data_IF_479775100985
#
_entry.id   IF_479775100985
#
_cell.length_a   1.000
_cell.length_b   1.000
_cell.length_c   1.000
_cell.angle_alpha   90.00
_cell.angle_beta   90.00
_cell.angle_gamma   90.00
#
_symmetry.space_group_name_H-M   'P 1'
#
loop_
_entity.id
_entity.type
_entity.pdbx_description
1 polymer ?
#
# COMPACT_ATOMS: atom_id res chain seq x y z
N UNK A 1 -0.46 28.96 -25.99
CA UNK A 1 -1.07 27.55 -25.95
C UNK A 1 -0.68 26.49 -25.06
N UNK A 2 -1.40 26.75 -23.95
CA UNK A 2 -1.95 25.94 -22.14
C UNK A 2 -3.09 24.76 -22.36
N UNK A 3 -2.78 23.77 -22.86
CA UNK A 3 -3.99 22.67 -22.62
C UNK A 3 -3.15 21.22 -23.08
N UNK A 4 -2.88 20.97 -22.29
CA UNK A 4 -2.59 19.41 -22.60
C UNK A 4 -2.31 18.32 -21.57
N UNK A 5 -2.54 17.11 -21.48
CA UNK A 5 -2.36 16.54 -20.34
C UNK A 5 -1.00 15.58 -20.59
N UNK A 6 -0.52 15.08 -19.14
CA UNK A 6 0.62 13.97 -19.10
C UNK A 6 0.70 12.94 -19.64
N UNK A 7 -0.76 12.34 -19.40
CA UNK A 7 -0.57 10.56 -19.88
C UNK A 7 -1.90 10.19 -20.19
N UNK A 8 -2.02 9.27 -21.02
CA UNK A 8 -3.15 8.58 -21.38
C UNK A 8 -2.88 7.21 -21.75
N UNK A 9 -3.24 6.41 -20.72
CA UNK A 9 -3.45 5.07 -20.74
C UNK A 9 -4.67 4.93 -21.55
N UNK A 10 -4.73 3.78 -22.76
CA UNK A 10 -5.80 3.79 -23.53
C UNK A 10 -5.86 2.37 -23.82
N UNK A 11 -6.98 1.96 -23.89
CA UNK A 11 -7.60 0.41 -24.32
C UNK A 11 -7.28 -0.93 -22.86
N UNK A 12 -7.05 -0.12 -22.18
CA UNK A 12 -7.01 -1.46 -21.23
C UNK A 12 -8.17 -2.39 -20.76
N UNK A 13 -7.97 -3.65 -21.24
CA UNK A 13 -8.77 -4.69 -20.48
C UNK A 13 -9.44 -4.94 -19.10
N UNK A 14 -8.52 -4.58 -18.40
CA UNK A 14 -8.60 -3.87 -16.75
C UNK A 14 -8.66 -2.75 -16.49
N UNK A 15 -9.67 -1.55 -16.20
CA UNK A 15 -8.98 -1.14 -14.55
C UNK A 15 -9.51 -1.12 -13.71
N UNK A 16 -8.55 -1.63 -12.64
CA UNK A 16 -8.63 -1.73 -11.58
C UNK A 16 -8.83 -0.64 -10.48
N UNK A 17 -9.93 -0.05 -9.91
CA UNK A 17 -10.29 0.90 -9.25
C UNK A 17 -9.86 1.02 -8.09
N UNK A 18 -10.02 -0.05 -6.85
CA UNK A 18 -10.12 -0.81 -5.92
C UNK A 18 -11.36 -0.21 -5.32
N UNK A 19 -11.66 1.17 -5.36
CA UNK A 19 -12.60 2.10 -4.75
C UNK A 19 -13.53 2.38 -5.51
N UNK A 20 -14.68 2.85 -5.15
CA UNK A 20 -15.10 3.66 -6.58
C UNK A 20 -16.09 4.82 -5.98
N UNK A 21 -16.26 5.00 -4.52
CA UNK A 21 -17.26 6.11 -3.50
C UNK A 21 -16.39 6.55 -3.37
N UNK A 22 -15.15 7.08 -3.06
CA UNK A 22 -14.34 8.06 -2.38
C UNK A 22 -13.77 6.97 -1.14
N UNK A 23 -13.80 5.96 -1.12
CA UNK A 23 -13.23 5.00 0.22
C UNK A 23 -12.16 5.38 0.55
N UNK A 24 -11.61 5.51 2.13
CA UNK A 24 -10.47 5.59 2.34
C UNK A 24 -9.75 4.85 2.63
N UNK A 25 -10.73 3.09 2.82
CA UNK A 25 -9.93 2.21 3.28
C UNK A 25 -11.50 0.93 3.20
N UNK A 26 -11.02 -0.21 3.01
CA UNK A 26 -12.15 -1.49 3.04
C UNK A 26 -11.85 -2.16 4.38
N UNK A 27 -12.58 -2.92 4.70
CA UNK A 27 -13.22 -3.35 5.92
C UNK A 27 -14.10 -3.91 5.58
N UNK A 28 -14.34 -5.74 6.31
CA UNK A 28 -15.54 -6.57 6.53
C UNK A 28 -15.67 -6.68 4.74
N UNK A 29 -17.30 -6.37 4.93
CA UNK A 29 -18.04 -7.29 3.37
C UNK A 29 -17.36 -6.28 2.19
N UNK A 30 -16.54 -4.94 2.12
CA UNK A 30 -16.00 -4.39 1.10
C UNK A 30 -15.54 -4.83 0.88
N UNK A 31 -14.80 -5.69 1.38
CA UNK A 31 -13.04 -6.41 0.78
C UNK A 31 -13.56 -7.52 -0.32
N UNK A 32 -14.53 -7.56 -0.44
CA UNK A 32 -15.45 -8.98 -1.18
C UNK A 32 -15.36 -8.40 -2.43
N UNK A 33 -15.61 -7.50 -2.94
CA UNK A 33 -15.18 -7.17 -4.18
C UNK A 33 -14.89 -5.76 -4.41
N UNK A 34 -13.64 -5.94 -5.62
CA UNK A 34 -13.34 -4.36 -5.77
C UNK A 34 -14.18 -4.21 -6.74
N UNK A 35 -13.81 -2.21 -6.79
CA UNK A 35 -14.09 -1.96 -8.06
C UNK A 35 -13.33 -1.49 -9.39
N UNK A 36 -13.81 -2.57 -10.45
CA UNK A 36 -12.90 -3.21 -11.62
C UNK A 36 -13.41 -2.63 -12.86
N UNK A 37 -13.17 -1.57 -14.22
CA UNK A 37 -13.70 -1.20 -14.82
C UNK A 37 -13.38 -2.22 -16.33
N UNK A 38 -14.08 -2.92 -16.81
CA UNK A 38 -13.42 -3.36 -17.91
C UNK A 38 -13.71 -2.80 -19.39
N UNK A 39 -12.53 -2.92 -20.19
CA UNK A 39 -12.56 -1.68 -21.30
C UNK A 39 -12.83 -0.29 -21.21
N UNK A 40 -11.34 0.21 -20.33
CA UNK A 40 -11.62 1.69 -20.08
C UNK A 40 -10.25 1.88 -20.30
N UNK A 41 -10.07 3.24 -20.02
CA UNK A 41 -9.15 4.38 -20.13
C UNK A 41 -8.93 5.34 -18.99
N UNK A 42 -8.00 5.53 -19.12
CA UNK A 42 -7.13 7.29 -17.67
C UNK A 42 -6.41 7.90 -17.96
N UNK A 43 -6.74 9.44 -17.88
CA UNK A 43 -6.10 10.46 -18.42
C UNK A 43 -5.38 10.82 -16.72
N UNK A 44 -4.16 11.21 -16.97
CA UNK A 44 -3.32 12.12 -15.69
C UNK A 44 -3.01 13.10 -16.37
N UNK A 45 -3.06 14.50 -15.51
CA UNK A 45 -2.86 15.64 -15.81
C UNK A 45 -1.34 16.09 -15.65
N UNK A 46 -1.11 16.88 -15.93
CA UNK A 46 0.58 17.95 -16.30
C UNK A 46 0.59 18.24 -14.37
N UNK A 47 -0.08 18.44 -13.51
CA UNK A 47 -0.33 18.39 -12.15
C UNK A 47 0.10 16.98 -11.25
N UNK A 48 0.02 16.45 -12.17
CA UNK A 48 0.34 14.48 -11.58
C UNK A 48 -1.11 13.99 -10.87
N UNK A 49 -2.28 14.51 -11.19
CA UNK A 49 -3.61 13.78 -10.72
C UNK A 49 -3.94 13.44 -11.84
N UNK A 50 -4.95 12.46 -11.77
CA UNK A 50 -5.94 11.34 -12.25
C UNK A 50 -7.34 12.47 -12.89
N UNK A 51 -7.28 13.05 -14.07
CA UNK A 51 -8.63 13.69 -14.69
C UNK A 51 -9.60 13.04 -14.79
N UNK A 52 -9.57 11.70 -15.58
CA UNK A 52 -10.83 10.53 -15.79
C UNK A 52 -10.19 9.44 -15.94
N UNK A 53 -11.45 8.82 -15.53
CA UNK A 53 -11.32 7.28 -15.70
C UNK A 53 -12.83 6.96 -16.52
N UNK A 54 -12.60 5.93 -17.35
CA UNK A 54 -13.95 5.76 -18.50
C UNK A 54 -13.80 4.47 -19.18
N UNK A 55 -15.38 3.78 -19.91
CA UNK A 55 -15.23 3.31 -20.70
C UNK A 55 -14.24 3.95 -22.14
N UNK A 56 -13.60 3.29 -22.99
CA UNK A 56 -12.60 3.56 -23.38
C UNK A 56 -13.61 4.50 -24.77
N UNK A 57 -14.11 4.73 -25.22
CA UNK A 57 -15.21 5.13 -26.64
C UNK A 57 -15.36 6.68 -26.00
N UNK A 58 -16.11 6.93 -24.75
CA UNK A 58 -15.82 7.59 -23.60
C UNK A 58 -15.03 8.74 -23.80
N UNK A 59 -13.84 8.70 -23.61
CA UNK A 59 -12.43 9.08 -22.97
C UNK A 59 -11.70 9.44 -24.35
N UNK A 60 -12.10 8.37 -25.61
CA UNK A 60 -11.27 8.64 -26.69
C UNK A 60 -12.18 10.07 -27.23
N UNK A 61 -13.95 10.43 -27.38
CA UNK A 61 -14.56 11.73 -27.21
C UNK A 61 -14.28 12.69 -26.63
N UNK A 62 -13.96 12.52 -25.07
CA UNK A 62 -13.96 13.26 -24.67
C UNK A 62 -12.78 14.37 -24.34
N UNK A 63 -11.75 13.44 -24.74
CA UNK A 63 -10.19 14.00 -25.49
C UNK A 63 -9.64 13.92 -26.42
N UNK A 64 -10.46 14.07 -27.74
CA UNK A 64 -10.56 13.71 -29.21
C UNK A 64 -9.62 14.86 -29.67
N UNK A 65 -9.57 15.71 -29.40
CA UNK A 65 -9.04 17.54 -29.87
C UNK A 65 -7.48 17.76 -28.03
N UNK A 66 -7.63 16.74 -27.25
CA UNK A 66 -6.66 17.44 -26.12
C UNK A 66 -5.37 16.58 -26.38
N UNK A 67 -4.17 17.34 -26.27
CA UNK A 67 -3.04 16.85 -26.59
C UNK A 67 -2.66 16.28 -25.44
N UNK A 68 -1.36 14.92 -25.35
CA UNK A 68 -0.64 14.32 -24.83
C UNK A 68 0.52 14.36 -24.17
N UNK A 69 1.68 14.69 -23.63
CA UNK A 69 2.45 14.43 -23.64
C UNK A 69 3.14 13.05 -23.53
N UNK A 70 2.38 11.70 -23.21
CA UNK A 70 2.73 10.47 -23.64
C UNK A 70 1.84 9.58 -23.73
N UNK A 71 1.24 8.79 -24.44
CA UNK A 71 0.21 7.76 -24.80
C UNK A 71 0.99 6.60 -24.81
N UNK A 72 -0.12 5.49 -23.88
CA UNK A 72 0.56 4.45 -24.07
C UNK A 72 -0.96 3.43 -24.25
N UNK A 73 -0.65 2.52 -25.02
CA UNK A 73 -1.31 1.68 -25.45
C UNK A 73 -1.62 0.32 -24.89
N UNK A 74 -2.91 0.02 -24.03
CA UNK A 74 -3.27 -0.93 -23.07
C UNK A 74 -3.96 -2.21 -22.99
N UNK A 75 -4.17 -2.32 -24.55
CA UNK A 75 -4.98 -3.52 -25.33
C UNK A 75 -4.27 -4.80 -24.71
N UNK A 76 -5.70 -5.39 -23.85
CA UNK A 76 -5.06 -7.13 -23.48
C UNK A 76 -4.34 -6.45 -21.89
N UNK A 77 -4.23 -5.43 -21.21
CA UNK A 77 -3.42 -5.08 -20.35
C UNK A 77 -4.38 -4.96 -19.38
N UNK A 78 -3.56 -4.81 -17.83
CA UNK A 78 -4.50 -4.50 -17.11
C UNK A 78 -3.91 -3.31 -16.09
N UNK A 79 -4.70 -2.05 -15.73
CA UNK A 79 -4.28 -0.89 -14.67
C UNK A 79 -4.49 -0.92 -13.74
N UNK A 80 -3.56 -0.90 -12.70
CA UNK A 80 -3.57 -1.31 -11.51
C UNK A 80 -3.04 0.22 -10.68
N UNK A 81 -3.63 0.62 -9.31
CA UNK A 81 -3.01 1.77 -8.18
C UNK A 81 -1.43 1.69 -7.93
N UNK A 82 -0.36 1.98 -8.18
CA UNK A 82 0.87 1.82 -7.42
C UNK A 82 0.86 1.11 -6.14
N UNK A 83 1.64 0.21 -6.05
CA UNK A 83 1.30 -0.46 -4.60
C UNK A 83 1.92 0.25 -3.75
N UNK A 84 1.37 0.34 -2.48
CA UNK A 84 2.02 0.85 -1.31
C UNK A 84 2.33 -0.25 -0.07
N UNK A 85 4.04 0.40 -0.12
CA UNK A 85 4.22 -0.58 0.99
C UNK A 85 3.78 0.16 2.46
N UNK A 86 3.16 -0.44 3.19
CA UNK A 86 2.65 0.08 4.46
C UNK A 86 3.64 0.24 5.74
N UNK A 87 5.10 -0.67 5.34
CA UNK A 87 5.83 -0.60 6.39
C UNK A 87 7.22 -1.33 5.79
N UNK A 88 8.61 -0.61 5.75
CA UNK A 88 10.02 -1.06 6.04
C UNK A 88 11.04 -0.71 6.49
N UNK A 89 11.89 -1.06 6.31
CA UNK A 89 13.29 -0.37 6.83
C UNK A 89 14.53 0.26 6.22
N UNK A 90 13.95 0.31 5.24
CA UNK A 90 15.06 0.50 3.81
C UNK A 90 16.77 1.87 4.49
N UNK A 91 16.63 2.01 5.24
CA UNK A 91 17.84 2.32 6.26
C UNK A 91 18.15 1.68 7.41
N UNK A 92 19.15 0.76 6.73
CA UNK A 92 19.75 0.04 8.02
C UNK A 92 21.50 0.51 8.53
N UNK A 93 22.20 0.03 9.34
CA UNK A 93 23.52 0.14 9.04
C UNK A 93 24.38 -0.97 9.09
N UNK A 94 25.41 -0.69 7.30
CA UNK A 94 26.34 -1.78 6.67
C UNK A 94 26.60 -1.19 5.64
N UNK A 95 26.95 -2.00 4.75
CA UNK A 95 28.17 -1.24 3.41
C UNK A 95 27.04 -0.40 2.41
N UNK A 96 27.42 0.90 2.42
CA UNK A 96 26.70 1.91 1.94
C UNK A 96 27.20 2.75 0.77
N UNK A 97 27.82 2.10 0.17
CA UNK A 97 28.43 2.77 -1.49
C UNK A 97 26.54 3.25 -2.42
N UNK A 98 26.18 2.32 -2.43
CA UNK A 98 24.67 2.19 -3.62
C UNK A 98 23.56 3.26 -2.40
N UNK A 99 23.27 3.30 -1.26
CA UNK A 99 22.56 4.39 -0.43
C UNK A 99 22.82 5.18 -0.73
N UNK A 100 24.16 6.11 -0.52
CA UNK A 100 24.12 7.57 -0.94
C UNK A 100 23.78 8.27 -2.14
N UNK A 101 23.70 6.93 -3.23
CA UNK A 101 23.50 7.53 -4.54
C UNK A 101 21.96 7.67 -4.71
N UNK A 102 21.27 6.71 -4.65
CA UNK A 102 19.64 6.02 -4.40
C UNK A 102 19.16 7.72 -3.47
N UNK A 103 19.56 7.91 -2.55
CA UNK A 103 19.55 9.00 -1.23
C UNK A 103 19.85 10.55 -1.94
N UNK A 104 20.73 10.78 -2.74
CA UNK A 104 21.23 12.01 -3.45
C UNK A 104 20.40 11.87 -4.39
N UNK A 105 19.59 10.98 -5.13
CA UNK A 105 18.47 10.69 -6.45
C UNK A 105 17.10 11.02 -6.15
N UNK A 106 16.76 10.84 -4.63
CA UNK A 106 15.24 10.85 -4.72
C UNK A 106 15.28 12.48 -2.95
N UNK A 107 16.49 12.23 -2.08
CA UNK A 107 16.49 13.95 -1.94
C UNK A 107 17.11 14.66 -2.38
N UNK A 108 17.44 14.70 -3.96
CA UNK A 108 17.81 15.66 -4.62
C UNK A 108 16.65 16.51 -5.70
N UNK A 109 15.21 16.48 -5.13
CA UNK A 109 14.11 17.25 -4.98
C UNK A 109 14.16 18.08 -4.55
N UNK A 110 14.17 17.56 -2.96
CA UNK A 110 13.88 19.16 -1.70
C UNK A 110 14.92 18.96 -0.12
N UNK A 111 15.65 18.05 -0.11
CA UNK A 111 16.70 17.72 0.66
C UNK A 111 16.11 17.61 2.07
N UNK A 112 14.80 17.64 2.45
CA UNK A 112 13.79 17.68 3.91
C UNK A 112 13.84 16.32 4.20
N UNK A 113 14.01 15.85 5.26
CA UNK A 113 13.61 14.40 5.36
C UNK A 113 12.09 14.75 6.26
N UNK A 114 10.75 14.35 6.08
CA UNK A 114 9.46 14.30 6.34
C UNK A 114 9.44 13.89 7.74
N UNK A 115 9.00 13.50 8.74
CA UNK A 115 8.34 12.38 9.97
C UNK A 115 6.96 12.50 9.90
N UNK A 116 6.44 11.91 9.18
CA UNK A 116 4.71 11.95 9.62
C UNK A 116 4.56 11.52 10.73
N UNK A 117 5.32 10.06 11.19
CA UNK A 117 4.70 8.98 12.39
C UNK A 117 5.87 8.99 13.39
N UNK A 118 4.86 8.36 14.57
CA UNK A 118 6.51 7.99 15.61
C UNK A 118 6.01 6.13 15.67
N UNK A 119 7.21 5.60 15.63
CA UNK A 119 7.11 4.04 16.26
C UNK A 119 8.17 3.90 17.57
N UNK A 120 7.64 2.92 18.35
CA UNK A 120 8.59 2.04 18.87
C UNK A 120 8.47 0.28 18.59
N UNK A 121 9.33 -0.19 19.42
CA UNK A 121 9.29 -1.60 18.98
C UNK A 121 8.48 -1.77 20.32
N UNK A 122 7.06 -1.96 20.94
CA UNK A 122 6.40 -2.55 22.31
C UNK A 122 6.81 -4.22 22.23
N UNK A 123 7.81 -4.68 22.99
CA UNK A 123 7.82 -6.22 22.87
C UNK A 123 8.87 -6.40 24.36
N UNK A 124 8.57 -7.82 24.61
CA UNK A 124 9.12 -7.75 26.02
C UNK A 124 10.65 -8.32 25.78
N UNK A 125 11.06 -7.51 26.38
CA UNK A 125 12.95 -7.42 26.54
C UNK A 125 13.53 -6.07 25.77
N UNK A 126 12.53 -5.27 25.43
CA UNK A 126 12.79 -4.45 24.54
C UNK A 126 12.07 -2.78 24.70
N UNK A 127 10.75 -2.57 24.61
CA UNK A 127 10.22 -1.53 25.52
C UNK A 127 8.71 -2.25 26.14
N UNK A 128 8.45 -2.24 27.22
CA UNK A 128 7.59 -2.47 28.19
C UNK A 128 5.97 -1.66 27.68
N UNK A 129 4.77 -1.50 28.24
CA UNK A 129 3.71 -1.01 27.41
C UNK A 129 3.90 0.31 28.16
N UNK A 130 4.66 0.86 29.43
CA UNK A 130 4.42 1.78 29.90
C UNK A 130 5.40 2.70 29.48
N UNK A 131 6.80 1.93 29.17
CA UNK A 131 7.38 3.02 27.99
C UNK A 131 7.46 3.42 26.49
N UNK A 132 6.42 2.66 26.12
CA UNK A 132 5.83 2.69 24.78
C UNK A 132 4.99 3.63 24.85
N UNK A 133 3.73 3.73 26.06
CA UNK A 133 2.66 4.76 26.34
C UNK A 133 3.52 5.84 26.31
N UNK A 134 4.63 6.18 26.96
CA UNK A 134 4.78 7.48 27.21
C UNK A 134 6.13 8.09 26.13
N UNK A 135 6.49 6.74 25.08
CA UNK A 135 7.19 7.33 23.79
C UNK A 135 5.72 7.80 22.98
N UNK A 136 5.20 7.25 22.61
CA UNK A 136 4.21 7.12 21.74
C UNK A 136 2.90 8.68 22.38
N UNK A 137 2.76 8.98 23.55
CA UNK A 137 2.29 9.67 23.76
C UNK A 137 3.06 11.47 23.29
N UNK A 138 4.41 10.91 24.00
CA UNK A 138 5.40 12.80 23.46
C UNK A 138 5.12 13.05 21.67
N UNK A 139 5.19 11.86 21.34
CA UNK A 139 5.26 12.11 19.42
C UNK A 139 4.05 12.27 19.16
N UNK A 140 2.03 11.99 20.09
CA UNK A 140 1.69 12.77 19.11
C UNK A 140 1.36 14.06 20.29
N UNK A 141 1.84 14.53 20.98
CA UNK A 141 1.85 15.92 21.58
C UNK A 141 2.86 16.78 20.33
N UNK A 142 3.82 16.31 19.76
CA UNK A 142 4.17 16.97 18.55
C UNK A 142 3.73 16.69 17.41
N UNK A 143 2.55 16.21 17.44
CA UNK A 143 1.38 16.04 16.24
C UNK A 143 1.88 15.04 15.42
N UNK A 144 3.03 14.32 15.46
CA UNK A 144 2.67 12.64 14.63
C UNK A 144 1.55 11.80 15.71
N UNK A 145 1.77 11.17 13.75
CA UNK A 145 0.37 9.89 13.77
C UNK A 145 1.27 8.72 14.42
N UNK A 146 0.78 7.96 15.50
CA UNK A 146 1.56 6.65 16.04
C UNK A 146 1.32 5.59 15.20
N UNK A 147 2.23 5.32 14.40
CA UNK A 147 2.51 3.74 14.12
C UNK A 147 3.57 3.18 14.18
N UNK A 148 3.47 1.73 15.05
CA UNK A 148 4.22 1.19 15.90
C UNK A 148 4.12 -0.33 15.87
N UNK A 149 5.10 -1.29 16.19
CA UNK A 149 5.59 -2.11 16.05
C UNK A 149 5.31 -3.05 17.56
N UNK A 150 3.84 -4.04 17.72
CA UNK A 150 3.85 -4.97 18.74
C UNK A 150 2.91 -5.99 18.17
N UNK A 151 3.30 -7.39 19.70
CA UNK A 151 2.65 -8.18 19.86
C UNK A 151 3.28 -9.21 18.69
N UNK A 152 4.74 -8.88 18.19
CA UNK A 152 5.27 -9.40 16.98
C UNK A 152 5.75 -11.12 17.81
N UNK A 153 6.51 -11.35 18.84
CA UNK A 153 7.11 -12.08 19.65
C UNK A 153 6.48 -12.68 20.83
N UNK A 154 5.65 -11.89 21.48
CA UNK A 154 4.76 -12.30 22.88
C UNK A 154 3.66 -11.21 22.86
N UNK A 155 2.45 -11.88 23.53
CA UNK A 155 1.30 -11.35 23.90
C UNK A 155 1.52 -10.09 24.79
N UNK A 156 1.97 -9.18 24.61
CA UNK A 156 2.19 -8.02 25.36
C UNK A 156 1.01 -7.08 25.39
N UNK A 157 -0.09 -7.18 24.81
CA UNK A 157 -1.42 -6.43 24.34
C UNK A 157 -1.25 -4.97 23.76
N UNK A 158 0.25 -5.09 22.93
CA UNK A 158 0.23 -3.47 22.10
C UNK A 158 -1.05 -3.58 21.19
N UNK A 159 -2.07 -4.02 20.77
CA UNK A 159 -2.85 -3.98 20.09
C UNK A 159 -4.10 -3.21 20.99
N UNK A 160 -4.20 -3.39 21.95
CA UNK A 160 -5.07 -2.46 23.17
C UNK A 160 -4.56 -1.07 23.45
N UNK A 161 -3.28 -1.41 23.38
CA UNK A 161 -2.79 -0.13 23.89
C UNK A 161 -2.74 1.01 22.91
N UNK A 162 -2.28 0.49 21.47
CA UNK A 162 -2.85 1.05 20.49
C UNK A 162 -4.30 2.06 20.04
N UNK A 163 -5.14 1.30 19.82
CA UNK A 163 -6.30 1.23 19.96
C UNK A 163 -6.76 2.43 21.15
N UNK A 164 -6.26 2.51 22.70
CA UNK A 164 -6.65 3.57 23.30
C UNK A 164 -5.92 4.56 23.23
N UNK A 165 -4.79 4.27 22.19
CA UNK A 165 -4.15 5.52 22.07
C UNK A 165 -4.25 6.59 20.96
N UNK A 166 -5.23 5.78 20.49
CA UNK A 166 -5.81 6.09 19.21
C UNK A 166 -4.89 6.13 17.93
N UNK A 167 -4.40 5.21 17.92
CA UNK A 167 -2.44 4.68 16.52
C UNK A 167 -3.61 4.46 15.33
N UNK A 168 -2.54 5.73 14.44
CA UNK A 168 -3.33 4.89 12.98
C UNK A 168 -3.01 3.21 12.60
N UNK A 169 -1.85 3.01 12.98
CA UNK A 169 -1.80 1.79 12.55
C UNK A 169 -0.71 0.97 13.51
N UNK A 170 -0.93 -0.11 13.59
CA UNK A 170 0.49 -1.12 14.01
C UNK A 170 0.64 -2.68 13.58
N UNK A 171 1.93 -2.85 13.35
CA UNK A 171 3.00 -3.73 12.69
C UNK A 171 3.32 -4.86 13.25
N UNK A 172 3.07 -5.63 12.70
CA UNK A 172 3.40 -7.48 13.04
C UNK A 172 1.86 -8.18 13.51
N UNK A 173 2.31 -8.46 15.01
CA UNK A 173 0.64 -8.71 15.45
C UNK A 173 0.45 -10.06 15.35
N UNK A 174 1.31 -10.85 15.59
CA UNK A 174 1.52 -12.53 15.41
C UNK A 174 1.00 -13.00 16.87
N UNK A 175 0.97 -12.47 17.69
CA UNK A 175 0.51 -12.93 19.44
C UNK A 175 -0.58 -11.57 19.44
N UNK A 176 -1.14 -11.17 18.49
CA UNK A 176 -2.04 -10.56 18.91
C UNK A 176 -4.00 -10.92 19.45
N UNK A 177 -4.30 -10.55 20.72
CA UNK A 177 -4.71 -11.42 21.71
C UNK A 177 -6.62 -11.05 20.71
N UNK A 178 -7.35 -11.87 21.25
CA UNK A 178 -8.45 -11.26 20.76
C UNK A 178 -9.24 -9.58 21.04
N UNK A 179 -9.37 -10.05 22.46
CA UNK A 179 -9.63 -8.02 22.76
C UNK A 179 -8.78 -6.99 21.81
N UNK A 180 -7.66 -7.74 21.19
CA UNK A 180 -6.83 -6.51 20.65
C UNK A 180 -7.25 -6.37 19.30
N UNK A 181 -7.73 -7.59 18.93
CA UNK A 181 -8.70 -7.51 17.36
C UNK A 181 -9.64 -6.50 17.46
N UNK A 182 -10.56 -7.36 18.86
CA UNK A 182 -11.61 -6.12 18.58
C UNK A 182 -11.88 -4.64 19.09
N UNK A 183 -10.76 -4.74 19.81
CA UNK A 183 -10.37 -3.16 19.75
C UNK A 183 -10.00 -2.45 19.03
N UNK A 184 -9.04 -2.83 17.71
CA UNK A 184 -8.32 -2.38 16.81
C UNK A 184 -9.58 -2.20 15.57
N UNK A 185 -10.53 -3.35 15.74
CA UNK A 185 -11.92 -3.06 14.35
C UNK A 185 -12.23 -1.81 15.00
N UNK A 186 -12.52 -1.62 16.61
CA UNK A 186 -13.26 -0.45 16.70
C UNK A 186 -12.45 1.20 16.77
N UNK A 187 -11.48 1.09 17.20
CA UNK A 187 -10.77 2.18 17.31
C UNK A 187 -10.46 2.72 15.09
N UNK A 188 -10.57 1.74 14.29
CA UNK A 188 -10.12 1.55 13.08
C UNK A 188 -8.55 2.00 12.81
N UNK A 189 -8.09 1.36 13.72
CA UNK A 189 -6.45 1.26 13.91
C UNK A 189 -6.19 0.28 12.82
N UNK A 190 -5.31 0.43 12.06
CA UNK A 190 -4.78 -0.61 11.01
C UNK A 190 -4.10 -1.41 11.43
N UNK A 191 -4.26 -2.91 10.89
CA UNK A 191 -2.97 -4.34 11.34
C UNK A 191 -2.54 -3.89 10.15
N UNK A 192 -1.08 -3.95 10.06
CA UNK A 192 -0.25 -3.87 8.70
C UNK A 192 0.68 -5.43 9.25
N UNK A 193 0.38 -6.44 8.42
CA UNK A 193 0.75 -7.30 8.42
C UNK A 193 2.22 -7.55 7.40
N UNK A 194 2.89 -8.32 7.96
CA UNK A 194 4.13 -8.55 7.72
C UNK A 194 4.51 -10.57 7.10
N UNK A 195 4.05 -10.60 6.26
CA UNK A 195 4.29 -12.39 5.87
C UNK A 195 5.60 -12.54 5.55
N UNK A 196 6.38 -11.44 5.00
CA UNK A 196 7.89 -11.94 4.83
C UNK A 196 8.44 -11.74 5.72
N UNK A 197 8.40 -11.32 6.58
CA UNK A 197 8.94 -11.58 8.48
C UNK A 197 8.65 -12.85 9.18
N UNK A 198 7.44 -13.11 9.07
CA UNK A 198 6.70 -14.05 9.58
C UNK A 198 7.11 -15.68 8.60
N UNK A 199 7.47 -15.62 7.57
CA UNK A 199 7.96 -16.73 6.75
C UNK A 199 9.64 -16.87 6.90
N UNK A 200 10.50 -15.37 6.38
CA UNK A 200 11.91 -16.22 6.76
C UNK A 200 12.01 -16.18 8.20
N UNK A 201 11.33 -15.78 9.58
CA UNK A 201 11.99 -16.02 10.28
C UNK A 201 10.97 -17.44 10.93
N UNK A 202 10.13 -17.52 10.27
CA UNK A 202 9.66 -19.12 11.20
C UNK A 202 8.62 -18.94 11.80
N UNK A 203 8.00 -17.56 12.30
CA UNK A 203 7.09 -17.14 13.22
C UNK A 203 5.94 -17.87 12.73
N UNK A 204 5.00 -17.75 13.89
CA UNK A 204 3.55 -17.75 13.97
C UNK A 204 2.79 -16.90 12.55
N UNK A 205 2.19 -17.12 11.57
CA UNK A 205 1.01 -16.21 11.10
C UNK A 205 0.19 -15.25 11.72
N UNK A 206 0.16 -14.28 11.61
CA UNK A 206 -0.57 -13.23 12.22
C UNK A 206 -1.60 -13.61 11.54
N UNK A 207 -2.81 -13.26 12.41
CA UNK A 207 -4.51 -13.94 13.09
C UNK A 207 -5.63 -13.35 11.48
N UNK A 208 -5.01 -12.96 10.39
CA UNK A 208 -5.54 -11.60 9.58
C UNK A 208 -6.77 -12.55 8.78
N UNK A 209 -7.49 -13.92 8.92
CA UNK A 209 -8.73 -14.22 8.89
C UNK A 209 -9.27 -13.45 9.72
N UNK A 210 -8.99 -13.90 11.11
CA UNK A 210 -10.14 -13.55 12.34
C UNK A 210 -9.98 -11.58 11.97
N UNK A 211 -9.03 -10.99 11.80
CA UNK A 211 -8.53 -9.84 12.01
C UNK A 211 -10.01 -8.95 11.03
N UNK A 212 -9.94 -10.02 9.61
CA UNK A 212 -10.83 -9.70 8.23
C UNK A 212 -12.30 -9.62 9.02
N UNK A 213 -12.71 -10.99 9.75
CA UNK A 213 -13.66 -11.25 9.54
C UNK A 213 -14.26 -10.46 10.95
N UNK A 214 -13.14 -9.83 11.64
CA UNK A 214 -14.16 -8.62 12.58
C UNK A 214 -14.16 -7.26 12.23
N UNK A 215 -13.52 -6.80 10.92
CA UNK A 215 -13.76 -5.91 10.59
C UNK A 215 -12.47 -4.70 10.57
N UNK A 216 -11.57 -5.43 11.25
CA UNK A 216 -9.90 -4.63 11.31
C UNK A 216 -9.54 -4.39 9.79
N UNK A 217 -9.01 -3.07 9.62
CA UNK A 217 -8.66 -2.68 8.55
C UNK A 217 -7.28 -3.09 8.77
N UNK A 218 -6.83 -4.26 7.51
CA UNK A 218 -5.76 -5.19 7.41
C UNK A 218 -5.10 -3.97 5.95
N UNK A 219 -3.60 -4.33 6.21
CA UNK A 219 -2.91 -3.31 5.42
C UNK A 219 -1.80 -4.54 5.08
N UNK A 220 -1.11 -4.56 4.37
CA UNK A 220 0.66 -5.09 4.05
C UNK A 220 1.55 -4.38 4.05
N UNK A 221 2.84 -4.93 4.23
CA UNK A 221 3.80 -4.04 4.38
C UNK A 221 4.99 -5.41 4.08
N UNK A 222 6.53 -4.91 3.67
CA UNK A 222 7.53 -5.92 3.00
C UNK A 222 8.09 -5.96 4.55
N UNK A 223 7.87 -5.52 5.43
CA UNK A 223 9.04 -5.80 6.11
C UNK A 223 10.20 -5.40 6.02
N UNK A 224 10.65 -4.62 4.80
CA UNK A 224 12.40 -4.38 4.07
C UNK A 224 13.35 -4.34 5.03
N UNK A 225 13.86 -5.22 5.42
CA UNK A 225 14.91 -5.15 6.46
C UNK A 225 16.19 -6.11 6.46
N UNK A 226 17.32 -5.65 6.91
CA UNK A 226 18.21 -7.17 6.84
C UNK A 226 17.66 -8.65 7.51
N UNK A 227 16.75 -8.82 8.40
CA UNK A 227 15.91 -10.05 8.48
C UNK A 227 15.24 -10.50 7.89
N UNK A 228 14.21 -9.77 6.93
CA UNK A 228 13.40 -10.18 5.96
C UNK A 228 13.74 -8.93 4.59
N UNK A 229 14.44 -9.48 4.08
CA UNK A 229 15.01 -9.06 2.58
C UNK A 229 14.18 -9.19 1.66
N UNK A 230 13.47 -8.59 1.52
CA UNK A 230 11.54 -8.69 0.33
C UNK A 230 11.57 -7.27 0.04
N UNK A 231 11.98 -6.64 -0.89
CA UNK A 231 11.00 -5.57 -1.54
C UNK A 231 9.73 -5.60 -2.75
N UNK A 232 9.44 -6.94 -2.73
CA UNK A 232 8.29 -7.29 -3.53
C UNK A 232 6.97 -7.46 -3.07
N UNK A 233 6.23 -6.19 -3.00
CA UNK A 233 5.01 -6.89 -3.36
C UNK A 233 3.89 -7.36 -3.23
N UNK A 234 3.85 -7.95 -4.96
CA UNK A 234 3.45 -9.05 -5.19
C UNK A 234 3.68 -10.16 -4.59
N UNK A 235 4.93 -10.54 -4.03
CA UNK A 235 5.56 -11.48 -3.08
C UNK A 235 4.78 -11.48 -1.70
N UNK A 236 4.47 -10.04 -1.20
CA UNK A 236 3.80 -9.43 0.16
C UNK A 236 2.43 -10.48 0.02
N UNK A 237 1.80 -10.09 -0.84
CA UNK A 237 0.71 -10.40 -1.53
C UNK A 237 0.20 -11.77 -1.67
N UNK A 238 1.18 -12.36 -2.16
CA UNK A 238 1.63 -13.80 -2.67
C UNK A 238 1.33 -14.31 -1.00
N UNK A 239 2.04 -14.88 -0.27
CA UNK A 239 2.52 -14.98 1.33
C UNK A 239 1.00 -14.86 2.12
N UNK A 240 0.45 -13.18 1.83
CA UNK A 240 -0.55 -13.16 2.68
C UNK A 240 -1.43 -13.90 1.88
N UNK A 241 -1.99 -14.50 1.01
CA UNK A 241 -3.43 -15.70 0.53
C UNK A 241 -2.32 -16.90 1.17
N UNK A 242 -1.54 -17.35 0.84
CA UNK A 242 -1.12 -18.55 0.87
C UNK A 242 -0.96 -18.59 2.70
N UNK A 243 -0.36 -18.14 3.40
CA UNK A 243 -0.16 -17.83 4.82
C UNK A 243 -0.85 -17.56 5.99
N UNK A 244 -1.66 -16.36 5.63
CA UNK A 244 -2.61 -16.15 5.80
C UNK A 244 -3.94 -15.94 5.78
N UNK A 245 -4.38 -16.87 4.64
CA UNK A 245 -5.40 -17.06 3.81
C UNK A 245 -6.58 -16.21 3.37
N UNK A 246 -5.94 -15.06 2.74
CA UNK A 246 -6.27 -13.89 2.79
C UNK A 246 -6.71 -14.29 0.83
N UNK A 247 -7.89 -13.39 0.64
CA UNK A 247 -8.15 -13.36 -0.83
C UNK A 247 -7.57 -12.62 -1.68
N UNK A 248 -7.89 -12.71 -2.73
CA UNK A 248 -6.54 -12.02 -4.14
C UNK A 248 -7.32 -10.35 -3.59
N UNK A 249 -8.81 -10.09 -3.55
CA UNK A 249 -8.90 -8.79 -3.38
C UNK A 249 -8.59 -8.44 -1.90
N UNK A 250 -8.58 -9.46 -1.19
CA UNK A 250 -8.22 -8.33 0.50
C UNK A 250 -6.89 -8.04 0.34
N UNK A 251 -6.10 -8.99 -0.14
CA UNK A 251 -4.46 -9.13 -0.60
C UNK A 251 -4.22 -7.63 -1.42
N UNK A 252 -4.62 -7.67 -2.61
CA UNK A 252 -4.33 -6.16 -3.42
C UNK A 252 -5.21 -4.78 -2.61
N UNK A 253 -6.41 -4.67 -1.84
CA UNK A 253 -6.86 -3.81 -1.04
C UNK A 253 -5.76 -3.45 -0.08
N UNK A 254 -5.50 -4.61 0.25
CA UNK A 254 -4.30 -4.57 2.01
C UNK A 254 -2.93 -4.03 1.05
N UNK A 255 -2.36 -3.88 0.05
CA UNK A 255 -1.15 -3.53 -0.40
C UNK A 255 -1.81 -2.39 -1.37
N UNK A 256 -2.61 -1.88 -1.18
CA UNK A 256 -3.25 -0.48 -2.01
C UNK A 256 -4.02 0.51 -0.93
N UNK A 257 -4.98 0.57 -0.68
CA UNK A 257 -6.19 1.40 -0.14
C UNK A 257 -6.02 1.30 1.28
N UNK A 258 -5.81 0.10 1.63
CA UNK A 258 -5.58 -0.30 3.01
C UNK A 258 -4.00 0.58 3.76
N UNK A 259 -3.12 0.09 2.95
CA UNK A 259 -1.94 0.38 3.16
C UNK A 259 -1.36 1.99 2.72
N UNK A 260 -2.24 2.44 2.21
CA UNK A 260 -2.14 4.36 2.10
C UNK A 260 -3.06 4.72 3.38
N UNK A 261 -4.23 3.93 4.11
CA UNK A 261 -4.78 4.22 5.26
C UNK A 261 -4.01 4.41 6.28
N UNK A 262 -3.06 3.19 6.20
CA UNK A 262 -2.15 3.07 6.90
C UNK A 262 -1.25 4.16 7.75
N UNK A 263 -0.63 4.82 6.49
CA UNK A 263 -0.06 5.99 6.12
C UNK A 263 -0.64 7.34 6.56
N UNK A 264 -1.60 7.27 6.49
CA UNK A 264 -2.65 8.79 6.32
C UNK A 264 -2.66 9.25 4.40
N UNK A 265 -2.48 8.63 4.20
CA UNK A 265 -1.95 9.15 2.53
C UNK A 265 -3.88 8.12 1.38
N UNK A 266 -4.57 8.04 2.17
CA UNK A 266 -5.41 7.52 1.43
C UNK A 266 -6.25 8.20 0.60
N UNK A 267 -6.12 9.82 1.08
CA UNK A 267 -7.01 10.69 0.25
C UNK A 267 -6.63 10.51 -0.86
N UNK A 268 -5.19 10.75 -1.53
CA UNK A 268 -4.60 10.77 -2.76
C UNK A 268 -3.94 9.65 -3.68
N UNK A 269 -3.59 8.75 -2.23
CA UNK A 269 -3.09 7.17 -3.06
C UNK A 269 -3.63 5.65 -3.02
N UNK A 270 -3.20 4.82 -3.41
CA UNK A 270 -4.22 3.71 -2.89
C UNK A 270 -5.04 3.65 -4.09
N UNK A 271 -5.93 4.32 -4.85
CA UNK A 271 -7.13 3.37 -5.48
C UNK A 271 -6.92 4.40 -6.94
N UNK A 272 -7.59 3.71 -7.88
CA UNK A 272 -8.04 5.12 -9.01
C UNK A 272 -8.78 5.60 -9.26
N UNK A 273 -8.95 6.96 -8.52
CA UNK A 273 -9.95 7.98 -8.50
C UNK A 273 -9.87 8.97 -8.91
N UNK A 274 -10.73 10.12 -9.80
CA UNK A 274 -10.81 11.12 -10.50
C UNK A 274 -10.39 12.34 -8.88
N UNK A 275 -9.17 13.21 -8.98
CA UNK A 275 -8.57 14.27 -8.38
C UNK A 275 -7.18 13.05 -7.24
N UNK A 276 -6.84 11.68 -7.56
CA UNK A 276 -6.23 11.01 -6.85
C UNK A 276 -4.82 11.12 -7.60
N UNK A 277 -3.64 10.88 -7.41
CA UNK A 277 -2.21 10.75 -8.09
C UNK A 277 -2.62 9.91 -8.74
N UNK A 278 -1.47 9.96 -9.93
CA UNK A 278 -1.73 9.27 -11.22
C UNK A 278 -0.18 8.52 -10.83
N UNK A 279 -0.28 7.30 -10.32
CA UNK A 279 0.65 6.70 -9.46
C UNK A 279 0.39 5.47 -9.90
N UNK A 280 0.99 4.49 -10.32
CA UNK A 280 0.08 3.64 -11.48
C UNK A 280 1.29 2.11 -11.93
N UNK A 281 0.45 1.25 -12.18
CA UNK A 281 1.18 0.24 -12.57
C UNK A 281 0.15 -0.11 -13.86
N UNK A 282 1.03 -1.04 -14.60
CA UNK A 282 0.23 -1.71 -16.17
C UNK A 282 1.19 -3.12 -15.92
N UNK A 283 0.52 -3.75 -16.18
CA UNK A 283 0.38 -5.29 -16.16
C UNK A 283 0.21 -5.93 -17.85
N UNK A 284 1.36 -6.80 -17.63
CA UNK A 284 0.91 -7.59 -19.11
C UNK A 284 0.23 -8.78 -19.57
N UNK A 285 -1.21 -8.72 -19.16
CA UNK A 285 -2.04 -9.45 -18.58
C UNK A 285 -3.54 -9.16 -18.51
N UNK A 286 -4.44 -9.66 -19.33
CA UNK A 286 -5.27 -9.45 -19.13
C UNK A 286 -6.04 -9.69 -17.63
N UNK A 287 -5.91 -10.36 -17.05
CA UNK A 287 -6.44 -10.19 -15.40
C UNK A 287 -5.61 -9.62 -14.21
N UNK A 288 -5.89 -9.05 -13.41
CA UNK A 288 -4.89 -8.26 -12.51
C UNK A 288 -4.76 -9.69 -11.37
N UNK A 289 -4.93 -10.46 -11.21
CA UNK A 289 -4.73 -11.82 -10.65
C UNK A 289 -4.11 -11.93 -10.66
N UNK A 290 -3.21 -12.09 -11.73
CA UNK A 290 -1.81 -12.48 -11.95
C UNK A 290 -1.02 -11.93 -11.55
N UNK A 291 -0.98 -10.73 -10.86
CA UNK A 291 0.24 -10.08 -10.03
C UNK A 291 0.34 -10.40 -8.61
N UNK A 292 -0.22 -11.42 -8.32
CA UNK A 292 -0.67 -12.19 -7.10
C UNK A 292 -0.51 -13.72 -7.11
N UNK A 293 -1.34 -13.97 -8.30
CA UNK A 293 -0.84 -15.65 -8.63
C UNK A 293 0.68 -16.05 -8.77
N UNK A 294 1.14 -15.52 -9.79
CA UNK A 294 2.35 -15.12 -10.38
C UNK A 294 3.48 -15.26 -8.62
N UNK A 295 4.22 -16.73 -8.57
CA UNK A 295 5.00 -16.43 -7.69
C UNK A 295 6.58 -16.12 -8.29
N UNK A 296 7.10 -15.10 -8.25
CA UNK A 296 8.22 -14.62 -8.82
C UNK A 296 7.75 -14.37 -9.96
N UNK A 297 9.39 -13.61 -11.01
CA UNK A 297 9.17 -13.32 -12.33
C UNK A 297 8.30 -11.85 -12.31
N UNK A 298 8.45 -11.36 -11.92
CA UNK A 298 6.81 -9.80 -11.84
C UNK A 298 8.14 -8.93 -12.37
N UNK A 299 9.33 -9.06 -13.31
CA UNK A 299 9.59 -8.29 -13.94
C UNK A 299 9.51 -8.74 -15.48
N UNK A 300 9.09 -9.42 -15.35
CA UNK A 300 8.61 -10.32 -16.91
C UNK A 300 6.94 -9.64 -17.23
N UNK A 301 5.90 -9.27 -15.95
CA UNK A 301 4.65 -9.47 -16.29
C UNK A 301 4.28 -7.54 -15.87
N UNK A 302 5.36 -6.79 -14.95
CA UNK A 302 5.03 -5.83 -14.57
C UNK A 302 5.60 -4.83 -15.59
N UNK A 303 5.07 -3.81 -16.97
CA UNK A 303 5.45 -3.49 -18.30
C UNK A 303 5.84 -1.75 -17.72
N UNK A 304 4.82 -0.80 -16.80
CA UNK A 304 5.11 0.28 -16.68
C UNK A 304 5.13 0.26 -15.11
N UNK A 305 5.75 1.55 -14.49
CA UNK A 305 5.75 1.79 -13.28
C UNK A 305 5.63 3.27 -13.39
N UNK A 306 4.59 4.18 -13.37
CA UNK A 306 3.72 5.46 -13.32
C UNK A 306 3.81 5.88 -12.19
N UNK A 307 4.60 6.81 -11.64
CA UNK A 307 4.46 8.02 -10.97
C UNK A 307 4.11 9.47 -11.26
N UNK A 308 2.64 10.00 -11.07
CA UNK A 308 2.61 11.51 -10.72
C UNK A 308 2.24 11.80 -12.81
N UNK A 309 1.78 10.52 -13.14
CA UNK A 309 1.69 10.33 -14.71
C UNK A 309 3.30 10.35 -15.62
N UNK A 310 4.26 10.37 -14.94
CA UNK A 310 5.58 10.19 -15.33
C UNK A 310 6.07 8.75 -15.74
N UNK A 311 6.55 8.04 -16.80
CA UNK A 311 6.53 6.67 -16.68
C UNK A 311 7.93 6.43 -15.77
N UNK A 312 8.19 6.02 -15.20
CA UNK A 312 9.77 5.63 -13.70
C UNK A 312 10.72 4.66 -14.17
N UNK A 313 9.65 3.45 -14.80
CA UNK A 313 10.07 1.81 -15.65
C UNK A 313 9.70 2.00 -16.66
N UNK A 314 10.12 1.25 -17.33
CA UNK A 314 9.65 0.70 -18.42
C UNK A 314 10.25 -0.59 -18.91
N UNK A 315 9.69 -1.70 -19.16
CA UNK A 315 10.30 -3.19 -19.68
C UNK A 315 10.79 -3.03 -20.57
#
# INVERSE_FOLDING_TARGET
>A
MAGGHRLLLENARQVVLVCARGERFLAGDALRSLAVLEGASLVVGTDGFIKAIGPVDVIQRQFSEETFEERIDCSGKCILPGLVDAHTHPVWAGERVHEFAMKLKELGRDGEIHVDNIDVFCEKGVFDLDSTRRILQSGKEMGLQINFHGDELHPVKAAELGAELGAQAISHLEEVSDAGIAAMATARCAAVLLPTTAYMLRLKQPRARKMLDEGVIVALGSDFNPNAYCFSMPMVMHLACVNMRMSMPEALAAATINAAYALGKSHTHGSLEVGKRGDLLVINSSRWEHLIYQFGGHHELIEYVITKGKVIYKK
#
